data_IF_481149607920
#
_entry.id   IF_481149607920
#
_cell.length_a   1.000
_cell.length_b   1.000
_cell.length_c   1.000
_cell.angle_alpha   90.00
_cell.angle_beta   90.00
_cell.angle_gamma   90.00
#
_symmetry.space_group_name_H-M   'P 1'
#
loop_
_entity.id
_entity.type
_entity.pdbx_description
1 polymer ?
#
# COMPACT_ATOMS: atom_id res chain seq x y z
N UNK A 1 -16.58 21.24 -15.56
CA UNK A 1 -14.81 21.42 -14.39
C UNK A 1 -13.80 20.95 -15.63
N UNK A 2 -13.05 21.64 -15.69
CA UNK A 2 -11.96 21.38 -16.49
C UNK A 2 -10.75 21.19 -15.26
N UNK A 3 -10.26 19.70 -15.50
CA UNK A 3 -9.22 19.38 -14.78
C UNK A 3 -8.18 19.79 -16.08
N UNK A 4 -7.04 20.61 -15.46
CA UNK A 4 -5.94 21.52 -15.68
C UNK A 4 -4.56 20.13 -15.27
N UNK A 5 -4.08 19.23 -16.52
CA UNK A 5 -3.19 18.36 -16.32
C UNK A 5 -2.01 19.43 -16.14
N UNK A 6 -1.71 20.03 -15.25
CA UNK A 6 -0.43 20.33 -14.75
C UNK A 6 0.19 19.30 -13.78
N UNK A 7 1.58 19.52 -13.41
CA UNK A 7 2.38 18.52 -13.11
C UNK A 7 2.05 18.01 -11.42
N UNK A 8 1.29 19.12 -10.56
CA UNK A 8 0.69 18.68 -9.44
C UNK A 8 -0.41 17.58 -9.51
N UNK A 9 -1.19 17.98 -10.14
CA UNK A 9 -2.62 17.02 -10.89
C UNK A 9 -2.27 15.72 -11.46
N UNK A 10 -0.73 15.72 -12.39
CA UNK A 10 -0.55 14.31 -12.36
C UNK A 10 0.28 13.20 -11.30
N UNK A 11 0.80 14.46 -10.53
CA UNK A 11 1.69 13.22 -9.70
C UNK A 11 0.12 12.89 -8.29
N UNK A 12 -0.60 13.85 -8.20
CA UNK A 12 -1.75 13.35 -7.34
C UNK A 12 -2.31 11.96 -7.92
N UNK A 13 -1.98 12.00 -9.19
CA UNK A 13 -2.91 10.93 -9.86
C UNK A 13 -2.02 9.69 -9.60
N UNK A 14 -0.95 9.76 -10.04
CA UNK A 14 0.09 9.29 -9.59
C UNK A 14 0.12 8.17 -8.83
N UNK A 15 0.47 8.94 -7.04
CA UNK A 15 0.33 8.83 -5.98
C UNK A 15 -1.63 8.55 -5.91
N UNK A 16 -1.98 8.19 -6.22
CA UNK A 16 -3.78 7.56 -5.71
C UNK A 16 -3.79 6.51 -6.37
N UNK A 17 -3.01 6.22 -7.37
CA UNK A 17 -3.18 5.14 -7.97
C UNK A 17 -2.11 4.27 -7.59
N UNK A 18 -1.19 4.68 -7.05
CA UNK A 18 -0.06 4.12 -6.09
C UNK A 18 -0.88 3.56 -4.79
N UNK A 19 -1.39 4.35 -3.88
CA UNK A 19 -2.38 3.68 -3.22
C UNK A 19 -3.19 2.97 -3.66
N UNK A 20 -4.11 3.09 -4.55
CA UNK A 20 -5.04 2.33 -4.98
C UNK A 20 -4.85 1.19 -5.10
N UNK A 21 -3.46 1.24 -5.67
CA UNK A 21 -2.69 -0.51 -6.26
C UNK A 21 -1.76 -0.81 -5.49
N UNK A 22 -1.47 -0.64 -3.91
CA UNK A 22 -1.22 -1.37 -2.44
C UNK A 22 -2.77 -1.49 -2.40
N UNK A 23 -3.73 -0.94 -1.94
CA UNK A 23 -5.65 -1.58 -1.49
C UNK A 23 -5.63 -2.50 -1.76
N UNK A 24 -5.45 -2.80 -3.25
CA UNK A 24 -5.89 -3.90 -4.27
C UNK A 24 -5.22 -4.67 -4.01
N UNK A 25 -3.70 -5.31 -4.18
CA UNK A 25 -2.69 -6.11 -4.29
C UNK A 25 -2.50 -6.65 -2.70
N UNK A 26 -2.06 -5.42 -2.03
CA UNK A 26 -1.56 -6.27 -0.82
C UNK A 26 -2.60 -6.30 0.11
N UNK A 27 -3.68 -5.45 -0.07
CA UNK A 27 -4.85 -6.47 0.55
C UNK A 27 -5.60 -7.35 0.02
N UNK A 28 -5.42 -8.40 -0.83
CA UNK A 28 -5.36 -9.77 -0.97
C UNK A 28 -4.51 -10.70 -0.04
N UNK A 29 -2.78 -10.21 0.21
CA UNK A 29 -1.87 -10.78 0.60
C UNK A 29 -2.23 -10.40 2.42
N UNK A 30 -2.76 -9.27 2.83
CA UNK A 30 -3.33 -9.25 4.13
C UNK A 30 -4.29 -9.77 4.54
N UNK A 31 -5.29 -9.69 3.35
CA UNK A 31 -6.73 -11.03 3.32
C UNK A 31 -6.71 -12.51 3.98
N UNK A 32 -5.61 -13.12 3.22
CA UNK A 32 -5.09 -14.15 3.34
C UNK A 32 -4.46 -14.50 4.46
N UNK A 33 -3.83 -13.19 4.93
CA UNK A 33 -2.95 -13.48 6.53
C UNK A 33 -3.96 -13.05 7.82
N UNK A 34 -5.26 -12.49 7.08
CA UNK A 34 -6.39 -12.71 8.24
C UNK A 34 -7.36 -14.08 8.40
N UNK A 35 -6.85 -14.48 7.16
CA UNK A 35 -8.27 -16.08 7.32
C UNK A 35 -7.26 -16.76 8.01
N UNK A 36 -5.70 -16.79 7.53
CA UNK A 36 -4.73 -17.94 7.91
C UNK A 36 -4.62 -18.95 9.10
N UNK A 37 -5.38 -18.41 9.90
CA UNK A 37 -6.16 -19.65 10.98
C UNK A 37 -6.81 -20.62 10.62
N UNK A 38 -7.31 -20.16 9.66
CA UNK A 38 -8.79 -20.76 8.84
C UNK A 38 -8.52 -22.21 8.59
N UNK A 39 -7.35 -21.66 7.35
CA UNK A 39 -6.77 -22.68 6.93
C UNK A 39 -6.22 -24.02 7.29
N UNK A 40 -6.03 -25.68 7.00
CA UNK A 40 -5.36 -26.14 7.53
C UNK A 40 -4.75 -27.19 6.47
N UNK A 41 -3.66 -27.96 6.78
CA UNK A 41 -2.98 -28.95 6.29
C UNK A 41 -2.73 -28.19 4.55
N UNK A 42 -2.66 -29.15 3.63
CA UNK A 42 -2.40 -28.61 2.18
C UNK A 42 -3.49 -27.27 1.55
N UNK A 43 -4.05 -26.68 2.09
CA UNK A 43 -4.55 -25.13 2.15
C UNK A 43 -3.58 -24.32 2.79
N UNK A 44 -3.26 -24.88 3.63
CA UNK A 44 -2.29 -23.74 4.26
C UNK A 44 -0.92 -23.56 3.37
N UNK A 45 -0.89 -24.23 2.73
CA UNK A 45 0.75 -24.56 1.55
C UNK A 45 0.31 -23.53 0.25
N UNK A 46 -0.97 -24.12 0.18
CA UNK A 46 -1.85 -23.90 -1.33
C UNK A 46 -1.82 -21.86 -1.21
N UNK A 47 -2.37 -21.14 0.07
CA UNK A 47 -2.42 -19.99 0.61
C UNK A 47 -1.30 -19.55 0.98
N UNK A 48 0.21 -20.21 1.04
CA UNK A 48 1.30 -19.37 1.33
C UNK A 48 1.67 -19.29 0.05
N UNK A 49 1.84 -20.07 -0.69
CA UNK A 49 2.29 -20.33 -2.48
C UNK A 49 1.61 -19.46 -3.31
N UNK A 50 0.61 -18.65 -2.66
CA UNK A 50 -0.60 -17.90 -4.09
C UNK A 50 0.13 -16.62 -3.37
N UNK A 51 0.64 -16.35 -2.26
CA UNK A 51 1.35 -14.99 -1.97
C UNK A 51 2.21 -14.68 -2.40
N UNK A 52 3.29 -15.68 -1.59
CA UNK A 52 4.80 -15.84 -1.89
C UNK A 52 5.50 -15.04 -3.19
N UNK A 53 5.33 -15.63 -3.71
CA UNK A 53 5.89 -14.68 -5.91
C UNK A 53 5.43 -13.46 -5.55
N UNK A 54 4.20 -12.79 -4.97
CA UNK A 54 4.03 -11.48 -5.10
C UNK A 54 3.94 -10.55 -4.31
N UNK A 55 4.23 -10.52 -2.94
CA UNK A 55 3.95 -10.18 -1.92
C UNK A 55 4.88 -8.73 -1.68
N UNK A 56 6.35 -9.26 -2.13
CA UNK A 56 7.39 -8.15 -1.97
C UNK A 56 7.06 -6.73 -3.03
N UNK A 57 6.86 -7.27 -3.91
CA UNK A 57 5.99 -6.33 -5.03
C UNK A 57 5.21 -5.36 -4.59
N UNK A 58 3.89 -6.24 -4.35
CA UNK A 58 2.60 -5.63 -3.70
C UNK A 58 3.48 -4.93 -2.36
N UNK A 59 4.13 -4.91 -1.67
CA UNK A 59 4.37 -3.68 -0.87
C UNK A 59 4.82 -2.34 -1.18
N UNK A 60 5.49 -2.69 -2.71
CA UNK A 60 6.54 -1.87 -3.05
C UNK A 60 5.55 -0.45 -3.68
N UNK A 61 4.14 -0.70 -3.59
CA UNK A 61 3.03 0.33 -3.87
C UNK A 61 3.16 1.37 -2.78
N UNK A 62 3.10 0.40 -1.41
CA UNK A 62 2.71 1.48 -0.53
C UNK A 62 4.33 2.49 -0.18
N UNK A 63 5.63 2.21 -0.70
CA UNK A 63 6.44 2.70 -0.40
C UNK A 63 6.38 4.05 -1.90
N UNK A 64 6.02 3.77 -3.25
CA UNK A 64 5.76 4.67 -4.10
C UNK A 64 4.73 5.72 -3.31
N UNK A 65 3.82 5.28 -2.44
CA UNK A 65 2.60 6.18 -2.24
C UNK A 65 3.24 6.99 -1.30
N UNK A 66 4.16 6.68 -0.04
CA UNK A 66 4.95 7.81 0.58
C UNK A 66 6.02 8.29 0.55
N UNK A 67 6.34 7.96 -0.02
CA UNK A 67 7.72 8.45 -1.13
C UNK A 67 7.45 9.72 -2.15
N UNK A 68 6.16 9.37 -2.91
CA UNK A 68 5.62 10.20 -3.64
C UNK A 68 4.91 11.17 -3.26
N UNK A 69 4.40 10.99 -1.57
CA UNK A 69 3.81 12.59 -0.84
C UNK A 69 5.21 13.03 -0.77
N UNK A 70 6.56 12.63 -0.16
CA UNK A 70 7.64 12.85 0.32
C UNK A 70 8.04 14.11 -0.70
N UNK A 71 8.38 13.64 -1.95
CA UNK A 71 8.47 14.36 -3.56
C UNK A 71 7.75 15.47 -4.07
N UNK A 72 6.62 15.52 -3.74
CA UNK A 72 5.42 15.63 -4.56
C UNK A 72 4.89 16.53 -3.45
N UNK A 73 4.86 16.24 -2.72
CA UNK A 73 3.54 16.67 -1.71
C UNK A 73 4.22 17.05 -0.17
N UNK A 74 5.25 17.42 0.34
CA UNK A 74 6.27 17.49 1.24
C UNK A 74 5.52 18.40 2.10
N UNK A 75 4.72 18.96 2.43
CA UNK A 75 4.27 19.73 3.37
C UNK A 75 2.87 18.38 3.97
N UNK A 76 2.22 17.93 3.12
CA UNK A 76 1.16 16.74 3.27
C UNK A 76 1.88 15.46 4.06
N UNK A 77 3.30 15.46 3.55
CA UNK A 77 3.87 14.01 4.12
C UNK A 77 4.09 14.60 5.27
N UNK A 78 4.63 15.92 5.52
CA UNK A 78 4.94 16.20 7.42
C UNK A 78 3.97 16.57 8.03
N UNK A 79 2.78 16.48 7.70
CA UNK A 79 1.58 16.86 8.50
C UNK A 79 0.86 15.17 8.87
N UNK A 80 0.68 14.33 7.39
CA UNK A 80 -0.04 13.10 7.92
C UNK A 80 1.48 11.92 8.19
N UNK A 81 2.27 11.96 8.25
CA UNK A 81 2.79 10.88 8.45
C UNK A 81 3.08 11.10 9.83
N UNK A 82 3.62 11.70 10.64
CA UNK A 82 3.85 12.53 12.54
C UNK A 82 2.06 11.73 12.98
N UNK A 83 0.97 12.39 12.10
CA UNK A 83 -0.71 12.24 12.75
C UNK A 83 -0.92 10.46 12.87
N UNK A 84 0.20 9.68 12.05
CA UNK A 84 -0.18 8.38 11.66
C UNK A 84 1.19 7.67 12.21
N UNK A 85 1.93 8.32 12.90
CA UNK A 85 2.74 7.21 13.57
C UNK A 85 2.29 6.32 14.19
N UNK A 86 1.46 6.11 15.42
CA UNK A 86 1.13 5.10 15.72
C UNK A 86 0.68 3.93 15.25
N UNK A 87 -0.20 4.43 14.07
CA UNK A 87 -0.49 3.27 13.16
C UNK A 87 0.72 2.76 12.06
N UNK A 88 1.07 3.48 11.88
CA UNK A 88 2.60 3.42 10.69
C UNK A 88 3.18 1.98 11.76
N UNK A 89 3.67 2.37 12.83
CA UNK A 89 4.45 1.87 13.65
C UNK A 89 4.09 0.34 14.26
N UNK A 90 2.46 0.04 14.51
CA UNK A 90 1.74 -0.81 14.69
C UNK A 90 2.16 -1.67 13.15
N UNK A 91 1.29 -1.05 12.31
CA UNK A 91 1.55 -1.99 11.17
C UNK A 91 3.46 -2.58 10.54
N UNK A 92 4.30 -2.02 10.73
CA UNK A 92 5.84 -2.43 10.48
C UNK A 92 5.97 -3.09 11.54
N UNK A 93 5.34 -3.42 12.69
CA UNK A 93 5.56 -4.60 13.66
C UNK A 93 5.07 -5.58 13.73
#
# INVERSE_FOLDING_TARGET
MSVNLDLTTVWAFIIAFGIFAYVVMDGFDLGIGILFPVFKGEERDQAMNAIAPVWDGNETWLVLGGGGLFAAFPLAYAIILPATYPLIIAMLL
#
